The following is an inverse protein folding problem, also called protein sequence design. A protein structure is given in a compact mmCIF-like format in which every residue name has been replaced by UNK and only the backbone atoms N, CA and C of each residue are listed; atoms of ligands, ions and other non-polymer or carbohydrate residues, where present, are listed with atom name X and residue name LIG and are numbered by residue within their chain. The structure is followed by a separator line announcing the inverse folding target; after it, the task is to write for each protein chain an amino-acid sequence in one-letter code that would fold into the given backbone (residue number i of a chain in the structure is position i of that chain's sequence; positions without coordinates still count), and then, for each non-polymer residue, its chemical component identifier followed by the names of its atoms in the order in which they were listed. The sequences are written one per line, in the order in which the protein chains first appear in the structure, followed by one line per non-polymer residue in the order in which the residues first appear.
data_IF_814092944353
#
_entry.id   IF_814092944353
#
_cell.length_a   1.000
_cell.length_b   1.000
_cell.length_c   1.000
_cell.angle_alpha   90.00
_cell.angle_beta   90.00
_cell.angle_gamma   90.00
#
_symmetry.space_group_name_H-M   'P 1'
#
loop_
_entity.id
_entity.type
_entity.pdbx_description
1 polymer ?
#
# COMPACT_ATOMS: atom_id res chain seq x y z
N UNK A 1 38.87 15.39 28.42
CA UNK A 1 39.67 15.89 27.38
C UNK A 1 38.86 14.85 26.03
N UNK A 2 37.75 15.43 25.62
CA UNK A 2 36.88 14.53 24.72
C UNK A 2 37.79 15.20 23.03
N UNK A 3 37.95 14.20 22.30
CA UNK A 3 37.84 14.65 20.89
C UNK A 3 36.50 14.88 20.14
N UNK A 4 36.18 16.04 19.98
CA UNK A 4 35.00 17.49 19.19
C UNK A 4 35.99 17.37 18.13
N UNK A 5 36.49 16.51 16.89
CA UNK A 5 36.60 17.09 15.78
C UNK A 5 36.17 18.49 15.52
N UNK A 6 36.68 19.20 14.47
CA UNK A 6 36.20 20.42 13.87
C UNK A 6 35.35 19.98 12.84
N UNK A 7 34.19 20.29 13.63
CA UNK A 7 32.57 20.46 12.89
C UNK A 7 32.79 21.52 11.49
N UNK A 8 32.64 21.25 10.65
CA UNK A 8 32.25 22.17 9.10
C UNK A 8 31.21 22.75 9.33
N UNK A 9 31.20 23.84 9.28
CA UNK A 9 29.89 25.25 9.25
C UNK A 9 29.07 24.75 7.62
N UNK A 10 27.86 24.96 7.29
CA UNK A 10 27.32 24.86 6.75
C UNK A 10 27.44 26.41 5.61
N UNK A 11 28.59 26.57 4.93
CA UNK A 11 28.79 27.45 4.07
C UNK A 11 27.63 27.37 2.48
N UNK A 12 27.98 28.59 2.02
CA UNK A 12 27.05 29.01 0.69
C UNK A 12 27.51 27.56 -0.12
N UNK A 13 26.39 26.90 -1.01
CA UNK A 13 27.16 26.08 -1.63
C UNK A 13 27.63 26.36 -3.42
N UNK A 14 28.51 26.04 -3.68
CA UNK A 14 29.03 26.63 -5.00
C UNK A 14 27.75 25.64 -6.06
N UNK A 15 27.73 24.52 -5.78
CA UNK A 15 27.13 23.80 -6.70
C UNK A 15 25.93 22.84 -5.60
N UNK A 16 24.68 22.88 -6.33
CA UNK A 16 23.82 21.74 -5.80
C UNK A 16 22.99 20.87 -6.34
N UNK A 17 23.04 19.27 -6.42
CA UNK A 17 22.76 18.16 -6.99
C UNK A 17 21.48 18.21 -6.74
N UNK A 18 20.64 18.15 -7.91
CA UNK A 18 19.17 18.19 -7.90
C UNK A 18 18.63 16.53 -8.13
N UNK A 19 18.38 15.51 -7.36
CA UNK A 19 17.63 14.98 -8.03
C UNK A 19 16.12 14.83 -7.85
N UNK A 20 15.88 14.26 -9.42
CA UNK A 20 14.07 13.93 -9.65
C UNK A 20 14.20 13.02 -9.19
N UNK A 21 13.57 12.49 -8.38
CA UNK A 21 13.63 11.04 -7.81
C UNK A 21 12.12 10.84 -8.22
N UNK A 22 11.98 10.18 -9.37
CA UNK A 22 10.52 9.03 -9.76
C UNK A 22 10.41 7.69 -9.13
N UNK A 23 9.58 8.09 -7.83
CA UNK A 23 9.57 7.06 -7.20
C UNK A 23 8.78 5.35 -8.12
N UNK A 24 8.63 5.72 -9.08
CA UNK A 24 7.88 4.84 -9.99
C UNK A 24 8.83 4.33 -11.01
N UNK A 25 9.63 4.81 -11.26
CA UNK A 25 10.98 4.42 -12.59
C UNK A 25 12.13 3.72 -11.93
N UNK A 26 12.53 2.28 -12.61
CA UNK A 26 14.03 2.21 -12.17
C UNK A 26 15.09 2.44 -12.89
N UNK A 27 14.55 3.49 -13.69
CA UNK A 27 16.37 3.91 -14.50
C UNK A 27 16.39 5.19 -13.53
N UNK A 28 17.99 5.01 -14.23
CA UNK A 28 18.95 5.89 -13.21
C UNK A 28 18.60 7.00 -12.70
N UNK A 29 18.52 7.75 -11.54
CA UNK A 29 18.65 8.66 -11.02
C UNK A 29 18.88 10.04 -11.40
N UNK A 30 18.29 10.59 -12.27
CA UNK A 30 18.60 11.81 -13.41
C UNK A 30 19.36 12.90 -12.27
N UNK A 31 20.41 13.04 -11.70
CA UNK A 31 21.15 13.91 -11.02
C UNK A 31 21.66 15.28 -11.40
N UNK A 32 21.06 16.39 -11.81
CA UNK A 32 21.23 17.52 -12.22
C UNK A 32 22.51 18.40 -11.36
N UNK A 33 23.38 18.26 -11.72
CA UNK A 33 24.73 19.50 -11.14
C UNK A 33 24.42 21.07 -11.09
N UNK A 34 23.66 21.45 -10.35
CA UNK A 34 23.68 23.39 -10.83
C UNK A 34 24.40 23.91 -9.95
N UNK A 35 25.18 25.46 -11.05
CA UNK A 35 26.23 26.11 -10.01
C UNK A 35 25.48 27.52 -10.03
N UNK A 36 25.81 27.78 -8.95
CA UNK A 36 26.12 29.50 -8.51
C UNK A 36 26.55 29.83 -7.65
N UNK A 37 27.44 30.85 -7.78
CA UNK A 37 28.66 30.65 -6.93
C UNK A 37 28.96 32.20 -6.31
N UNK A 38 27.30 32.98 -6.31
CA UNK A 38 26.95 34.07 -6.02
C UNK A 38 25.85 34.08 -4.70
N UNK A 39 25.08 32.77 -4.82
CA UNK A 39 24.00 32.53 -3.92
C UNK A 39 24.07 31.69 -2.77
N UNK A 40 23.02 32.44 -1.51
CA UNK A 40 23.49 32.34 -0.15
C UNK A 40 22.16 30.77 -0.48
N UNK A 41 23.20 29.90 0.66
CA UNK A 41 21.56 28.84 0.97
C UNK A 41 20.21 29.16 0.92
N UNK A 42 19.93 30.43 1.38
CA UNK A 42 18.33 30.97 1.28
C UNK A 42 18.51 31.62 0.03
N UNK A 43 18.78 31.76 -0.82
CA UNK A 43 18.56 32.05 -2.28
C UNK A 43 18.25 30.97 -3.12
N UNK A 44 18.92 29.68 -2.69
CA UNK A 44 19.00 28.81 -3.37
C UNK A 44 17.52 27.85 -2.90
N UNK A 45 17.09 27.63 -1.97
CA UNK A 45 16.21 27.29 -1.19
C UNK A 45 14.77 28.01 -1.93
N UNK A 46 14.84 29.12 -2.07
CA UNK A 46 13.84 30.12 -3.00
C UNK A 46 13.89 29.62 -4.39
N UNK A 47 14.97 30.20 -4.82
CA UNK A 47 15.17 29.51 -6.48
C UNK A 47 14.55 28.23 -6.38
N UNK A 48 14.89 27.05 -5.88
CA UNK A 48 14.06 25.83 -5.72
C UNK A 48 12.87 25.88 -5.47
N UNK A 49 12.22 26.56 -4.84
CA UNK A 49 10.71 26.45 -4.47
C UNK A 49 10.39 27.02 -5.39
N UNK A 50 10.51 28.29 -6.22
CA UNK A 50 10.13 28.70 -7.70
C UNK A 50 10.00 28.05 -9.05
N UNK A 51 11.73 27.22 -8.95
CA UNK A 51 11.52 26.19 -10.24
C UNK A 51 10.73 25.48 -10.30
N UNK A 52 10.41 24.63 -8.84
CA UNK A 52 9.70 23.29 -8.84
C UNK A 52 8.15 23.22 -8.57
N UNK A 53 7.65 25.03 -8.43
CA UNK A 53 6.55 25.01 -7.88
C UNK A 53 5.99 24.83 -6.50
N UNK A 54 7.27 24.27 -5.58
CA UNK A 54 6.79 23.54 -4.07
C UNK A 54 6.85 24.89 -3.36
N UNK A 55 5.87 25.20 -2.67
CA UNK A 55 5.32 26.23 -1.89
C UNK A 55 5.57 25.99 -0.41
N UNK A 56 6.65 24.70 -0.27
CA UNK A 56 6.85 24.07 1.05
C UNK A 56 8.28 23.18 1.12
N UNK A 57 9.41 23.18 1.95
CA UNK A 57 10.10 22.08 1.82
C UNK A 57 10.04 21.11 2.76
N UNK A 58 9.15 19.50 2.50
CA UNK A 58 8.78 19.30 3.45
C UNK A 58 9.51 18.25 4.09
N UNK A 59 10.64 17.83 3.80
CA UNK A 59 11.85 16.83 4.61
C UNK A 59 13.07 17.30 4.35
N UNK A 60 13.90 16.95 5.17
CA UNK A 60 15.19 16.82 5.51
C UNK A 60 15.90 15.80 5.82
N UNK A 61 16.65 15.08 4.80
CA UNK A 61 17.57 13.76 5.17
C UNK A 61 19.19 13.90 5.22
N UNK A 62 19.76 13.34 6.66
CA UNK A 62 20.52 12.95 6.72
C UNK A 62 21.29 11.56 6.31
N UNK A 63 22.25 11.50 5.81
CA UNK A 63 22.75 10.60 5.37
C UNK A 63 24.91 10.43 5.59
N UNK A 64 25.65 9.79 4.72
CA UNK A 64 26.63 9.71 4.82
C UNK A 64 27.51 11.19 4.83
N UNK A 65 28.17 11.31 5.46
CA UNK A 65 28.77 12.59 5.67
C UNK A 65 28.48 13.74 6.28
N UNK A 66 26.68 13.87 6.77
CA UNK A 66 25.98 14.89 7.30
C UNK A 66 26.83 15.41 8.87
N UNK A 67 27.20 13.90 9.36
CA UNK A 67 27.82 14.05 10.65
C UNK A 67 29.16 15.29 10.38
N UNK A 68 29.37 15.30 9.67
CA UNK A 68 30.79 16.58 9.74
C UNK A 68 30.66 17.95 9.95
N UNK A 69 28.84 18.54 9.54
CA UNK A 69 28.23 19.41 9.82
C UNK A 69 27.83 20.00 10.98
N UNK A 70 27.95 21.33 11.92
CA UNK A 70 27.26 21.29 12.93
C UNK A 70 25.37 21.41 12.56
N UNK A 71 24.88 20.69 13.10
CA UNK A 71 23.12 20.46 13.69
C UNK A 71 22.73 22.18 12.97
N UNK A 72 23.33 22.68 14.46
CA UNK A 72 22.41 23.77 14.84
C UNK A 72 22.49 25.27 13.36
N UNK A 73 23.56 25.15 12.41
CA UNK A 73 23.93 25.50 11.27
C UNK A 73 22.66 24.94 10.43
N UNK A 74 22.41 23.39 10.06
CA UNK A 74 21.14 22.93 9.48
C UNK A 74 20.11 23.32 10.29
N UNK A 75 19.59 23.40 11.31
CA UNK A 75 18.69 24.05 11.81
C UNK A 75 18.13 25.71 12.03
N UNK A 76 19.52 26.22 11.54
CA UNK A 76 19.07 27.74 10.93
C UNK A 76 18.74 27.59 9.52
N UNK A 77 19.23 27.49 8.72
CA UNK A 77 18.82 27.33 7.26
C UNK A 77 17.83 26.55 6.72
N UNK A 78 17.14 25.22 7.64
CA UNK A 78 16.04 24.80 7.07
C UNK A 78 15.35 24.67 8.21
N UNK A 79 15.01 25.45 9.15
CA UNK A 79 14.50 25.85 10.11
C UNK A 79 13.34 24.50 10.42
N UNK A 80 12.30 24.35 11.30
CA UNK A 80 11.80 23.15 11.77
C UNK A 80 11.10 22.08 10.54
N UNK A 81 11.38 20.81 10.36
CA UNK A 81 10.81 20.56 9.46
C UNK A 81 9.60 19.12 10.03
N UNK A 82 8.64 19.04 9.36
CA UNK A 82 7.36 17.74 9.22
C UNK A 82 7.73 16.29 9.28
N UNK A 83 8.89 16.61 8.64
CA UNK A 83 9.60 14.96 7.95
C UNK A 83 10.96 15.11 8.39
N UNK A 84 11.70 14.63 9.05
CA UNK A 84 13.34 13.88 9.20
C UNK A 84 13.28 12.44 9.19
N UNK A 85 13.94 12.54 8.25
CA UNK A 85 15.34 11.59 7.69
C UNK A 85 16.30 11.04 8.06
N UNK A 86 16.61 10.53 8.94
CA UNK A 86 18.30 9.46 9.48
C UNK A 86 18.86 8.38 8.73
N UNK A 87 19.87 8.69 7.61
CA UNK A 87 20.04 7.56 7.20
C UNK A 87 21.85 7.41 8.00
N UNK A 88 23.10 6.32 7.06
CA UNK A 88 23.86 5.77 7.68
C UNK A 88 24.93 7.16 8.01
N UNK A 89 24.55 8.08 8.92
CA UNK A 89 25.30 9.45 9.03
C UNK A 89 26.78 8.19 9.89
N UNK A 90 26.87 7.22 10.33
CA UNK A 90 28.26 7.05 10.83
C UNK A 90 28.38 7.18 12.26
N UNK A 91 27.41 8.14 12.90
CA UNK A 91 28.03 8.79 14.01
C UNK A 91 26.42 9.02 15.01
N UNK A 92 26.39 8.37 16.09
CA UNK A 92 25.40 8.14 17.48
C UNK A 92 25.30 9.53 17.99
N UNK A 93 26.59 10.30 17.64
CA UNK A 93 26.10 11.79 18.83
C UNK A 93 25.54 12.36 17.93
N UNK A 94 25.66 12.29 16.40
CA UNK A 94 25.07 13.29 15.93
C UNK A 94 23.26 12.95 15.42
N UNK A 95 23.07 11.63 15.44
CA UNK A 95 21.90 11.18 15.06
C UNK A 95 21.26 11.60 16.38
N UNK A 96 21.31 11.64 17.92
CA UNK A 96 21.16 12.37 18.96
C UNK A 96 20.57 13.67 18.79
N UNK A 97 22.00 14.61 17.87
CA UNK A 97 21.99 16.03 18.34
C UNK A 97 20.72 16.70 17.32
N UNK A 98 20.74 15.35 16.26
CA UNK A 98 19.38 15.65 15.20
C UNK A 98 18.09 15.64 15.84
N UNK A 99 17.88 14.52 16.53
CA UNK A 99 16.58 14.64 16.92
C UNK A 99 16.62 16.07 18.34
N UNK A 100 17.54 15.58 19.22
CA UNK A 100 17.30 16.86 19.83
C UNK A 100 16.96 18.34 19.54
N UNK A 101 17.50 18.51 17.90
CA UNK A 101 17.46 19.91 17.51
C UNK A 101 15.97 19.99 16.74
N UNK A 102 15.89 19.06 15.60
CA UNK A 102 14.71 19.33 14.97
C UNK A 102 13.44 18.67 15.57
N UNK A 103 12.91 18.79 16.95
CA UNK A 103 11.98 18.91 17.40
C UNK A 103 11.01 20.06 17.78
N UNK A 104 9.98 20.14 17.43
CA UNK A 104 8.87 18.78 17.64
C UNK A 104 9.19 18.24 15.52
N UNK A 105 9.27 16.93 15.76
CA UNK A 105 9.02 16.35 14.00
C UNK A 105 7.63 15.24 14.62
N UNK A 106 7.20 15.88 13.18
CA UNK A 106 5.68 14.59 13.02
C UNK A 106 5.49 13.65 12.46
N UNK A 107 6.54 13.56 11.14
CA UNK A 107 6.97 11.75 10.62
C UNK A 107 8.67 12.07 10.23
N UNK A 108 9.09 10.58 11.69
CA UNK A 108 10.63 10.31 11.46
C UNK A 108 10.90 9.52 10.83
N UNK A 109 11.83 8.94 10.52
CA UNK A 109 12.39 7.67 9.44
C UNK A 109 14.01 7.51 9.96
N UNK A 110 14.14 6.36 11.02
CA UNK A 110 15.47 6.75 11.19
C UNK A 110 16.13 5.09 10.99
N UNK A 111 17.06 4.59 10.84
CA UNK A 111 17.56 3.01 10.95
C UNK A 111 17.78 2.90 12.32
N UNK A 112 18.05 1.45 12.41
CA UNK A 112 17.95 0.84 13.89
C UNK A 112 19.35 0.95 14.02
N UNK A 113 20.02 0.77 12.95
CA UNK A 113 22.02 0.82 13.31
C UNK A 113 22.19 2.06 13.74
N UNK A 114 21.20 3.56 13.29
CA UNK A 114 21.75 4.51 13.74
C UNK A 114 21.66 4.76 15.71
N UNK A 115 21.16 3.46 15.94
CA UNK A 115 21.07 3.93 17.81
C UNK A 115 22.46 3.24 18.05
N UNK A 116 22.99 3.46 19.57
CA UNK A 116 23.88 2.55 20.03
C UNK A 116 23.08 0.95 20.23
N UNK A 117 24.09 -0.22 19.70
CA UNK A 117 23.22 -1.78 19.85
C UNK A 117 22.19 -1.33 19.54
N UNK A 118 22.07 -0.92 18.31
CA UNK A 118 20.31 -1.09 17.98
C UNK A 118 19.24 -0.92 18.58
N UNK A 119 19.76 -0.41 19.70
CA UNK A 119 18.35 -0.27 21.09
C UNK A 119 17.86 1.04 20.90
N UNK A 120 16.61 1.20 20.30
CA UNK A 120 15.82 2.36 20.28
C UNK A 120 15.46 2.76 21.57
N UNK A 121 15.80 4.18 21.82
CA UNK A 121 15.41 4.56 23.49
C UNK A 121 13.86 4.71 23.19
N UNK A 122 13.62 4.48 25.03
CA UNK A 122 12.21 4.18 25.00
C UNK A 122 11.37 6.02 24.92
N UNK A 123 11.90 7.10 25.25
CA UNK A 123 12.03 8.20 24.87
C UNK A 123 11.28 8.26 23.22
N UNK A 124 11.81 8.02 22.66
CA UNK A 124 11.33 7.74 21.57
C UNK A 124 10.00 7.15 20.71
N UNK A 125 9.64 5.87 21.49
CA UNK A 125 8.67 5.06 21.51
C UNK A 125 7.86 6.01 22.44
N UNK A 126 7.40 6.22 23.51
CA UNK A 126 6.58 6.79 24.11
C UNK A 126 6.09 8.31 23.65
N UNK A 127 6.61 9.07 22.34
CA UNK A 127 6.25 9.87 22.15
C UNK A 127 4.79 9.77 21.29
N UNK A 128 3.53 10.18 21.77
CA UNK A 128 2.51 10.35 20.87
C UNK A 128 2.80 10.66 19.31
N UNK A 129 2.92 10.38 18.24
CA UNK A 129 3.20 10.30 17.14
C UNK A 129 2.30 10.38 16.00
N UNK A 130 1.50 11.04 14.74
CA UNK A 130 1.34 10.67 13.47
C UNK A 130 1.87 9.45 13.03
N UNK A 131 3.18 9.65 13.10
CA UNK A 131 4.17 8.35 12.19
C UNK A 131 5.42 8.14 12.84
N UNK A 132 5.68 7.11 12.77
CA UNK A 132 7.32 6.25 13.11
C UNK A 132 7.91 5.44 11.89
N UNK A 133 8.80 5.61 11.48
CA UNK A 133 9.34 4.29 10.91
C UNK A 133 10.70 3.95 11.39
N UNK A 134 11.16 2.99 11.56
CA UNK A 134 12.38 2.04 11.24
C UNK A 134 12.92 1.23 10.69
N UNK A 135 14.17 1.38 10.07
CA UNK A 135 14.19 0.92 8.65
C UNK A 135 15.78 0.09 9.00
N UNK A 136 15.87 -1.01 8.25
CA UNK A 136 16.68 -2.22 8.72
C UNK A 136 17.12 -2.78 7.24
N UNK A 137 18.21 -3.06 6.67
CA UNK A 137 18.61 -4.10 5.68
C UNK A 137 19.41 -5.27 6.24
N UNK A 138 18.90 -5.56 6.88
CA UNK A 138 19.65 -7.38 7.35
C UNK A 138 19.80 -7.08 8.64
N UNK A 139 19.12 -8.92 9.48
CA UNK A 139 18.92 -8.65 10.49
C UNK A 139 17.54 -8.58 10.99
N UNK A 140 16.58 -9.34 11.89
CA UNK A 140 15.29 -8.98 12.42
C UNK A 140 15.78 -8.06 13.82
N UNK A 141 15.75 -6.93 13.91
CA UNK A 141 15.25 -6.00 15.39
C UNK A 141 14.88 -6.88 16.57
N UNK A 142 15.86 -6.84 18.01
CA UNK A 142 15.05 -7.17 18.65
C UNK A 142 14.06 -6.18 19.52
N UNK A 143 13.16 -6.17 18.65
CA UNK A 143 11.73 -5.16 19.65
C UNK A 143 11.03 -6.64 20.56
N UNK A 144 11.33 -5.84 22.05
CA UNK A 144 10.30 -6.65 22.36
C UNK A 144 8.87 -6.49 22.62
N UNK A 145 7.79 -6.98 22.85
CA UNK A 145 6.84 -7.05 23.47
C UNK A 145 5.79 -5.77 24.19
N UNK A 146 7.38 -5.16 25.29
CA UNK A 146 7.21 -4.09 25.73
C UNK A 146 7.84 -3.03 24.75
N UNK A 147 8.29 -2.93 24.23
CA UNK A 147 8.68 -2.19 23.14
C UNK A 147 7.54 -1.69 21.98
N UNK A 148 7.00 -2.51 21.78
CA UNK A 148 5.69 -2.75 20.99
C UNK A 148 4.62 -2.15 21.66
N UNK A 149 4.48 -2.07 23.19
CA UNK A 149 3.10 -1.44 23.68
C UNK A 149 3.93 -0.33 24.07
N UNK A 150 4.89 0.40 23.72
CA UNK A 150 5.23 1.60 24.31
C UNK A 150 5.23 2.46 23.11
N UNK A 151 5.09 1.98 21.55
CA UNK A 151 4.73 2.59 20.44
C UNK A 151 2.99 3.30 20.63
N UNK A 152 2.98 3.89 20.75
CA UNK A 152 1.52 4.66 20.83
C UNK A 152 1.60 5.49 19.11
N UNK A 153 2.10 4.50 18.21
CA UNK A 153 1.23 4.86 16.88
C UNK A 153 0.48 4.02 16.51
N UNK A 154 -0.77 4.50 15.90
CA UNK A 154 -1.38 3.56 14.93
C UNK A 154 -1.09 3.01 13.77
N UNK A 155 -1.30 1.52 14.09
CA UNK A 155 -0.49 1.15 12.40
C UNK A 155 -1.77 1.03 11.22
N UNK A 156 -1.04 1.00 10.61
CA UNK A 156 -1.76 1.06 9.03
C UNK A 156 -2.44 -0.12 8.97
N UNK A 157 -1.60 -1.36 9.23
CA UNK A 157 -1.50 -2.82 9.25
C UNK A 157 -0.98 -3.33 10.15
N UNK A 158 -1.57 -4.75 10.41
CA UNK A 158 -0.65 -5.48 11.45
C UNK A 158 -0.55 -6.84 10.96
N UNK A 159 0.34 -7.44 10.00
CA UNK A 159 0.73 -9.02 9.68
C UNK A 159 0.73 -9.91 10.57
N UNK A 160 0.16 -11.21 11.22
CA UNK A 160 0.65 -12.35 11.84
C UNK A 160 1.31 -13.50 10.83
N UNK A 161 2.12 -13.87 11.23
CA UNK A 161 3.17 -14.87 10.65
C UNK A 161 3.57 -16.30 11.14
N UNK A 162 2.79 -17.19 11.28
CA UNK A 162 2.67 -18.03 12.39
C UNK A 162 3.86 -19.31 11.23
N UNK A 163 4.01 -20.50 11.97
CA UNK A 163 4.88 -21.88 11.62
C UNK A 163 5.30 -21.59 10.48
N UNK A 164 6.96 -20.74 11.33
CA UNK A 164 8.22 -21.00 10.45
C UNK A 164 9.27 -21.80 10.73
N UNK A 165 9.01 -23.25 11.56
CA UNK A 165 9.53 -24.51 12.06
C UNK A 165 9.20 -25.40 11.29
N UNK A 166 9.52 -26.56 10.98
CA UNK A 166 9.47 -27.49 10.15
C UNK A 166 8.78 -29.07 10.68
N UNK A 167 8.86 -28.51 12.12
CA UNK A 167 7.26 -29.69 12.74
C UNK A 167 6.28 -28.97 12.93
N UNK A 168 5.36 -30.04 11.78
CA UNK A 168 4.16 -29.80 11.42
C UNK A 168 3.70 -31.20 11.59
N UNK A 169 2.30 -30.90 12.43
CA UNK A 169 1.28 -32.34 13.42
C UNK A 169 0.45 -32.38 11.70
N UNK A 170 0.47 -33.88 11.58
CA UNK A 170 -0.34 -34.31 10.43
C UNK A 170 -1.29 -34.89 10.62
N UNK A 171 -2.58 -34.32 11.09
CA UNK A 171 -3.50 -35.50 11.08
C UNK A 171 -4.66 -35.53 10.21
N UNK A 172 -5.86 -36.30 10.44
CA UNK A 172 -6.74 -37.17 9.34
C UNK A 172 -8.02 -35.62 9.30
N UNK A 173 -8.22 -35.16 7.88
CA UNK A 173 -8.93 -33.89 7.52
C UNK A 173 -10.39 -34.29 6.90
N UNK A 174 -10.93 -33.76 6.69
CA UNK A 174 -12.33 -34.13 5.54
C UNK A 174 -12.05 -34.43 3.96
N UNK A 175 -10.27 -34.46 3.59
CA UNK A 175 -10.33 -35.20 2.55
C UNK A 175 -8.65 -35.65 2.72
N UNK A 176 -8.85 -36.35 3.82
CA UNK A 176 -7.56 -37.42 3.86
C UNK A 176 -6.50 -36.20 4.79
N UNK A 177 -4.90 -36.94 5.06
CA UNK A 177 -4.11 -36.35 5.79
C UNK A 177 -3.92 -34.87 5.59
N UNK A 178 -4.36 -33.65 6.15
CA UNK A 178 -3.72 -32.89 6.40
C UNK A 178 -2.85 -31.99 7.61
N UNK A 179 -2.25 -31.00 7.92
CA UNK A 179 -1.47 -30.71 8.52
C UNK A 179 -2.50 -30.04 9.12
N UNK A 180 -2.44 -30.17 10.86
CA UNK A 180 -3.26 -29.28 11.58
C UNK A 180 -2.93 -27.97 12.67
N UNK A 181 -4.04 -27.10 12.30
CA UNK A 181 -3.21 -25.73 13.30
C UNK A 181 -2.65 -26.09 15.06
N UNK A 182 -1.54 -26.45 15.58
CA UNK A 182 -1.09 -26.55 16.81
C UNK A 182 -0.91 -25.17 17.29
N UNK A 183 -0.53 -25.33 18.45
CA UNK A 183 0.52 -24.29 19.10
C UNK A 183 1.60 -23.90 18.24
N UNK A 184 1.53 -22.46 17.46
CA UNK A 184 3.07 -22.01 17.34
C UNK A 184 3.89 -22.51 18.40
N UNK A 185 5.12 -22.33 18.25
CA UNK A 185 6.48 -22.01 18.99
C UNK A 185 7.03 -20.32 19.17
N UNK A 186 6.45 -19.83 17.98
CA UNK A 186 6.97 -18.62 17.66
C UNK A 186 5.86 -17.96 16.77
N UNK A 187 5.51 -16.72 16.74
CA UNK A 187 4.59 -15.29 15.92
C UNK A 187 5.17 -14.50 15.74
N UNK A 188 6.05 -14.18 13.65
CA UNK A 188 6.23 -13.15 13.71
C UNK A 188 5.09 -11.89 13.37
N UNK A 189 5.05 -11.23 14.44
CA UNK A 189 4.55 -9.88 14.01
C UNK A 189 4.92 -8.83 13.17
N UNK A 190 4.77 -8.74 12.16
CA UNK A 190 5.39 -7.02 11.05
C UNK A 190 4.02 -6.12 11.47
N UNK A 191 4.93 -4.80 11.74
CA UNK A 191 4.16 -4.28 11.40
C UNK A 191 4.27 -2.88 10.51
N UNK A 192 3.09 -2.29 9.76
CA UNK A 192 3.42 -1.69 8.37
C UNK A 192 3.12 -0.30 8.76
N UNK A 193 4.16 0.54 8.71
CA UNK A 193 3.87 2.10 9.06
C UNK A 193 2.76 2.87 7.76
N UNK A 194 2.32 3.81 7.80
CA UNK A 194 1.72 4.31 6.33
C UNK A 194 2.59 4.15 5.18
N UNK A 195 3.40 4.11 5.18
CA UNK A 195 4.30 3.78 3.89
C UNK A 195 4.69 2.38 3.56
N UNK A 196 4.50 1.40 2.80
CA UNK A 196 4.11 0.08 2.50
C UNK A 196 5.51 -0.35 2.49
N UNK A 197 6.86 0.40 2.26
CA UNK A 197 8.25 0.00 2.31
C UNK A 197 8.88 -0.19 3.80
N UNK A 198 7.91 0.50 4.94
CA UNK A 198 8.21 0.46 5.83
C UNK A 198 7.72 -0.45 7.03
N UNK A 199 8.45 -1.55 7.23
CA UNK A 199 7.73 -2.35 8.18
C UNK A 199 8.72 -2.73 9.45
N UNK A 200 8.28 -3.46 10.71
CA UNK A 200 8.97 -3.28 12.21
C UNK A 200 8.54 -5.17 12.06
N UNK A 201 9.71 -5.75 12.61
CA UNK A 201 9.58 -7.12 12.89
C UNK A 201 9.72 -7.82 14.01
N UNK A 202 8.73 -7.79 14.71
CA UNK A 202 9.11 -9.15 15.99
C UNK A 202 9.15 -10.60 16.02
N UNK A 203 9.41 -11.24 16.53
CA UNK A 203 9.11 -12.82 16.85
C UNK A 203 8.93 -12.96 18.55
N UNK A 204 7.43 -13.16 18.64
CA UNK A 204 6.73 -13.93 20.00
C UNK A 204 7.27 -14.86 20.18
N UNK A 205 7.80 -15.37 21.16
CA UNK A 205 8.53 -17.11 21.33
C UNK A 205 7.54 -17.09 22.30
N UNK A 206 6.71 -18.39 22.65
CA UNK A 206 5.62 -18.59 23.81
C UNK A 206 4.71 -19.43 23.13
N UNK A 207 5.93 -21.10 23.69
CA UNK A 207 5.22 -22.81 23.08
C UNK A 207 4.30 -23.10 23.79
N UNK A 208 3.46 -22.28 25.25
CA UNK A 208 2.71 -23.04 25.60
C UNK A 208 1.06 -22.62 25.21
N UNK A 209 1.12 -21.90 24.14
CA UNK A 209 -0.08 -21.19 24.12
C UNK A 209 -0.93 -21.75 23.03
N UNK A 210 -2.32 -21.95 22.59
CA UNK A 210 -3.10 -22.02 21.69
C UNK A 210 -2.98 -21.35 20.68
N UNK A 211 -3.29 -21.25 19.20
CA UNK A 211 -3.11 -20.52 18.24
C UNK A 211 -4.97 -19.36 18.37
N UNK A 212 -5.95 -19.86 18.82
CA UNK A 212 -6.59 -19.50 19.28
C UNK A 212 -6.72 -18.11 20.62
N UNK A 213 -5.80 -18.72 21.17
CA UNK A 213 -5.28 -17.80 22.14
C UNK A 213 -4.29 -16.41 22.34
N UNK A 214 -3.20 -17.20 21.04
CA UNK A 214 -2.49 -15.77 20.48
C UNK A 214 -2.76 -15.25 19.78
N UNK A 215 -4.03 -15.58 19.05
CA UNK A 215 -4.85 -14.63 18.35
C UNK A 215 -5.90 -13.32 19.10
N UNK A 216 -6.07 -13.94 20.20
CA UNK A 216 -6.91 -13.35 21.37
C UNK A 216 -5.59 -12.06 22.10
N UNK A 217 -4.84 -12.69 22.66
CA UNK A 217 -3.78 -11.75 23.29
C UNK A 217 -3.71 -10.65 22.33
N UNK A 218 -3.23 -10.95 20.96
CA UNK A 218 -2.98 -9.99 20.26
C UNK A 218 -4.23 -8.79 19.98
N UNK A 219 -5.14 -9.36 19.89
CA UNK A 219 -6.59 -8.39 19.52
C UNK A 219 -6.43 -7.96 20.89
N UNK A 220 -6.29 -8.11 22.34
CA UNK A 220 -5.96 -7.41 23.64
C UNK A 220 -5.11 -6.62 23.66
N UNK A 221 -4.00 -6.67 23.26
CA UNK A 221 -3.12 -6.09 22.92
C UNK A 221 -3.32 -4.71 21.55
N UNK A 222 -3.28 -4.81 21.04
CA UNK A 222 -3.55 -4.20 19.79
C UNK A 222 -4.76 -3.09 19.74
N UNK A 223 -5.94 -3.75 20.62
CA UNK A 223 -7.50 -3.40 20.39
C UNK A 223 -7.89 -3.37 19.34
N UNK A 224 -7.78 -4.27 18.88
CA UNK A 224 -8.08 -4.80 17.27
C UNK A 224 -8.82 -6.19 16.99
N UNK A 225 -10.20 -6.26 17.52
CA UNK A 225 -11.20 -7.38 17.81
C UNK A 225 -11.97 -8.12 16.89
N UNK A 226 -11.39 -7.61 15.39
CA UNK A 226 -11.83 -8.37 14.36
C UNK A 226 -10.95 -8.81 13.04
N UNK A 227 -11.00 -9.45 12.22
CA UNK A 227 -9.99 -10.19 11.48
C UNK A 227 -10.25 -9.40 10.16
N UNK A 228 -9.59 -8.11 9.63
CA UNK A 228 -10.00 -7.46 8.32
C UNK A 228 -10.33 -8.24 7.20
N UNK A 229 -8.69 -9.16 6.99
CA UNK A 229 -8.42 -10.02 5.88
C UNK A 229 -8.02 -10.97 6.29
N UNK A 230 -8.27 -11.99 5.48
CA UNK A 230 -7.49 -13.53 5.38
C UNK A 230 -6.41 -13.87 4.10
N UNK A 231 -5.78 -14.24 3.76
CA UNK A 231 -5.06 -14.41 2.41
C UNK A 231 -4.59 -15.81 2.59
N UNK A 232 -4.82 -16.80 1.59
CA UNK A 232 -4.41 -17.78 1.31
C UNK A 232 -3.26 -18.11 0.50
N UNK A 233 -2.22 -18.60 0.41
CA UNK A 233 -0.97 -18.66 -0.67
C UNK A 233 -0.37 -20.01 -0.72
N UNK A 234 0.53 -20.43 -0.97
CA UNK A 234 1.50 -21.51 -1.55
C UNK A 234 1.53 -22.11 -0.39
N UNK A 235 1.08 -23.56 -0.21
CA UNK A 235 0.59 -24.61 0.98
C UNK A 235 -0.18 -24.33 1.40
N UNK A 236 -1.20 -23.04 1.47
CA UNK A 236 -2.24 -23.60 2.50
C UNK A 236 -3.47 -24.68 1.94
N UNK A 237 -3.27 -25.36 1.33
CA UNK A 237 -4.30 -26.43 0.53
C UNK A 237 -3.92 -27.43 1.52
N UNK A 238 -2.21 -27.37 2.40
CA UNK A 238 -2.17 -28.66 3.19
C UNK A 238 -2.50 -28.95 4.70
N UNK A 239 -3.24 -27.16 4.75
CA UNK A 239 -3.49 -27.44 5.86
C UNK A 239 -5.50 -27.74 5.90
N UNK A 240 -6.32 -28.38 7.13
CA UNK A 240 -7.80 -28.60 7.06
C UNK A 240 -7.67 -27.51 7.36
N UNK A 241 -9.48 -26.72 5.94
CA UNK A 241 -9.67 -25.30 6.06
C UNK A 241 -10.95 -25.36 7.33
N UNK A 242 -11.16 -26.28 7.94
CA UNK A 242 -12.27 -26.13 9.36
C UNK A 242 -11.46 -25.74 10.40
N UNK A 243 -10.31 -26.26 10.43
CA UNK A 243 -9.53 -25.58 11.14
C UNK A 243 -8.91 -23.68 11.35
N UNK A 244 -9.32 -23.71 10.14
CA UNK A 244 -8.49 -22.39 10.04
C UNK A 244 -9.55 -21.50 10.19
N UNK A 245 -11.17 -21.77 10.04
CA UNK A 245 -12.06 -21.05 10.03
C UNK A 245 -12.22 -21.17 11.98
N UNK A 246 -11.87 -22.02 12.41
CA UNK A 246 -12.21 -22.50 13.82
C UNK A 246 -11.45 -21.16 14.56
N UNK A 247 -10.36 -21.28 14.31
CA UNK A 247 -9.35 -20.41 14.64
C UNK A 247 -9.45 -18.92 14.60
N UNK A 248 -9.49 -18.66 13.17
CA UNK A 248 -9.65 -17.44 12.45
C UNK A 248 -10.86 -16.70 12.30
N UNK A 249 -12.12 -17.74 12.52
CA UNK A 249 -13.81 -16.96 12.41
C UNK A 249 -13.84 -16.73 10.63
N UNK A 250 -14.47 -15.31 11.15
CA UNK A 250 -14.67 -15.22 9.61
C UNK A 250 -13.66 -13.86 9.35
N UNK A 251 -13.79 -12.78 8.42
CA UNK A 251 -13.14 -11.77 8.18
C UNK A 251 -14.17 -10.76 7.21
N UNK A 252 -13.96 -10.08 6.74
CA UNK A 252 -13.93 -8.87 5.76
C UNK A 252 -13.81 -8.81 4.22
N UNK A 253 -12.69 -9.36 4.12
CA UNK A 253 -11.82 -9.33 3.10
C UNK A 253 -11.38 -10.80 3.16
N UNK A 254 -11.48 -11.59 1.37
CA UNK A 254 -10.37 -12.78 1.33
C UNK A 254 -9.92 -12.58 0.39
N UNK A 255 -8.25 -13.14 0.27
CA UNK A 255 -7.66 -13.52 -0.87
C UNK A 255 -7.15 -14.33 -0.41
N UNK A 256 -7.25 -15.26 -2.35
CA UNK A 256 -7.14 -16.40 -2.81
C UNK A 256 -5.99 -15.83 -3.81
N UNK A 257 -4.41 -16.04 -3.48
CA UNK A 257 -3.64 -16.67 -4.40
C UNK A 257 -3.24 -17.90 -4.79
N UNK A 258 -1.97 -17.84 -4.86
CA UNK A 258 -1.91 -19.73 -5.94
C UNK A 258 -1.16 -20.61 -4.38
N UNK A 259 -2.57 -21.65 -4.25
CA UNK A 259 -2.86 -22.35 -3.14
C UNK A 259 -1.93 -23.94 -3.46
N UNK A 260 -1.90 -23.59 -5.04
CA UNK A 260 -1.62 -25.18 -5.54
C UNK A 260 -3.18 -26.09 -5.80
N UNK A 261 -4.19 -25.94 -5.58
CA UNK A 261 -4.52 -26.66 -5.28
C UNK A 261 -6.15 -25.70 -6.18
N UNK A 262 -7.32 -26.03 -7.50
CA UNK A 262 -8.76 -25.33 -7.43
C UNK A 262 -9.34 -25.98 -6.79
N UNK A 263 -9.33 -27.04 -5.86
CA UNK A 263 -10.35 -27.43 -5.29
C UNK A 263 -10.39 -27.12 -3.84
N UNK A 264 -9.08 -27.17 -3.57
CA UNK A 264 -9.31 -26.43 -2.22
C UNK A 264 -9.43 -24.75 -2.18
N UNK A 265 -9.29 -24.46 -3.09
CA UNK A 265 -9.67 -22.65 -3.65
C UNK A 265 -11.32 -22.69 -3.15
N UNK A 266 -12.06 -23.68 -4.35
CA UNK A 266 -13.44 -23.98 -4.12
C UNK A 266 -13.86 -23.89 -2.56
N UNK A 267 -13.33 -25.00 -1.92
CA UNK A 267 -13.89 -25.01 -0.32
C UNK A 267 -13.86 -23.48 0.20
N UNK A 268 -12.88 -23.05 -0.18
CA UNK A 268 -12.23 -21.66 0.88
C UNK A 268 -13.76 -20.50 0.36
N UNK A 269 -13.90 -20.58 -0.94
CA UNK A 269 -14.88 -19.71 -1.07
C UNK A 269 -16.29 -20.51 -0.38
N UNK A 270 -16.38 -21.45 -0.07
CA UNK A 270 -17.68 -22.15 0.21
C UNK A 270 -18.01 -21.69 1.93
N UNK A 271 -16.89 -22.02 2.21
CA UNK A 271 -17.00 -22.18 3.83
C UNK A 271 -16.54 -20.70 4.39
N UNK A 272 -16.14 -19.88 4.01
CA UNK A 272 -15.47 -18.38 4.45
C UNK A 272 -16.82 -17.06 3.72
N UNK A 273 -17.94 -17.40 3.09
CA UNK A 273 -19.04 -16.82 2.84
C UNK A 273 -20.02 -16.98 4.02
N UNK A 274 -20.59 -15.78 3.99
CA UNK A 274 -20.45 -14.54 2.72
C UNK A 274 -19.27 -13.69 3.63
N UNK A 275 -18.83 -12.81 2.32
CA UNK A 275 -17.72 -11.63 2.34
C UNK A 275 -17.98 -11.20 1.98
N UNK A 276 -17.57 -9.45 2.33
CA UNK A 276 -17.61 -8.21 1.44
C UNK A 276 -16.53 -7.85 0.59
N UNK A 277 -15.43 -8.63 0.52
CA UNK A 277 -14.17 -7.85 -0.30
C UNK A 277 -13.53 -9.49 -0.86
N UNK A 278 -13.65 -9.50 -2.21
CA UNK A 278 -12.61 -10.53 -2.94
C UNK A 278 -11.52 -10.04 -3.71
N UNK A 279 -10.41 -10.56 -3.50
CA UNK A 279 -9.22 -10.66 -4.51
C UNK A 279 -8.74 -12.21 -4.36
N UNK A 280 -8.87 -12.51 -5.98
CA UNK A 280 -8.58 -13.70 -6.90
C UNK A 280 -7.41 -13.68 -7.72
N UNK A 281 -7.39 -14.76 -8.57
CA UNK A 281 -6.57 -14.74 -9.83
C UNK A 281 -7.47 -15.58 -11.07
N UNK A 282 -7.58 -15.83 -11.56
CA UNK A 282 -7.78 -16.78 -12.68
C UNK A 282 -7.22 -17.74 -13.15
N UNK A 283 -5.89 -18.17 -12.90
CA UNK A 283 -5.02 -19.40 -12.66
C UNK A 283 -5.93 -20.06 -11.29
N UNK A 284 -6.23 -18.96 -10.27
CA UNK A 284 -7.35 -19.84 -8.86
C UNK A 284 -7.98 -21.08 -9.51
N UNK A 285 -8.63 -20.90 -10.87
CA UNK A 285 -9.50 -22.16 -11.32
C UNK A 285 -9.26 -22.71 -12.42
N UNK A 286 -9.30 -23.67 -12.61
CA UNK A 286 -9.56 -24.78 -14.27
C UNK A 286 -9.84 -23.98 -14.80
N UNK A 287 -8.32 -24.34 -16.07
CA UNK A 287 -8.57 -23.70 -17.02
C UNK A 287 -8.33 -21.98 -17.26
N UNK A 288 -7.75 -21.30 -16.07
CA UNK A 288 -7.89 -19.74 -15.89
C UNK A 288 -8.92 -19.27 -15.91
N UNK A 289 -10.33 -19.68 -15.59
CA UNK A 289 -11.26 -19.55 -15.99
C UNK A 289 -12.59 -18.86 -14.34
N UNK A 290 -12.48 -17.71 -14.15
CA UNK A 290 -13.28 -17.70 -13.04
C UNK A 290 -15.10 -17.99 -13.26
N UNK A 291 -15.43 -19.22 -12.34
CA UNK A 291 -16.91 -19.28 -12.66
C UNK A 291 -18.02 -18.15 -12.32
N UNK A 292 -18.81 -18.34 -13.20
CA UNK A 292 -19.79 -17.53 -13.29
C UNK A 292 -20.71 -16.92 -12.26
N UNK A 293 -20.82 -17.99 -11.34
CA UNK A 293 -21.76 -17.88 -10.25
C UNK A 293 -20.75 -17.38 -8.93
N UNK A 294 -19.46 -16.71 -9.07
CA UNK A 294 -18.86 -16.07 -8.16
C UNK A 294 -18.78 -14.21 -8.75
N UNK A 295 -18.76 -14.41 -10.12
CA UNK A 295 -18.81 -12.60 -10.97
C UNK A 295 -20.00 -12.51 -10.69
N UNK A 296 -21.35 -13.09 -10.33
CA UNK A 296 -22.73 -12.68 -10.14
C UNK A 296 -22.97 -12.22 -8.58
N UNK A 297 -21.67 -12.86 -7.85
CA UNK A 297 -21.73 -12.39 -6.43
C UNK A 297 -22.21 -10.72 -6.13
N UNK A 298 -22.59 -10.41 -4.77
CA UNK A 298 -22.94 -9.00 -4.52
C UNK A 298 -21.82 -8.12 -3.86
N UNK A 299 -20.44 -8.56 -4.50
CA UNK A 299 -19.34 -8.26 -3.35
C UNK A 299 -18.96 -6.48 -3.62
N UNK A 300 -18.94 -5.90 -2.17
CA UNK A 300 -18.77 -4.48 -1.96
C UNK A 300 -17.33 -3.89 -3.01
N UNK A 301 -16.20 -5.03 -3.15
CA UNK A 301 -15.08 -5.11 -3.92
C UNK A 301 -14.88 -6.47 -4.46
N UNK A 302 -14.28 -6.52 -5.61
CA UNK A 302 -13.92 -7.23 -6.39
C UNK A 302 -12.59 -7.06 -7.12
N UNK A 303 -11.88 -8.08 -6.84
CA UNK A 303 -10.49 -7.69 -7.34
C UNK A 303 -9.77 -8.93 -7.81
N UNK A 304 -9.60 -9.12 -9.50
CA UNK A 304 -9.52 -9.97 -10.31
C UNK A 304 -7.73 -9.62 -11.05
N UNK A 305 -6.56 -10.11 -10.27
CA UNK A 305 -5.25 -9.74 -10.80
C UNK A 305 -4.86 -10.03 -9.71
N UNK A 306 -3.22 -10.04 -9.94
CA UNK A 306 -1.93 -9.90 -8.56
C UNK A 306 -1.37 -8.43 -8.79
N UNK A 307 -1.80 -7.51 -10.08
CA UNK A 307 -1.02 -6.02 -9.79
C UNK A 307 0.30 -6.59 -10.55
N UNK A 308 0.69 -7.68 -11.24
CA UNK A 308 2.30 -7.44 -11.21
C UNK A 308 2.58 -8.95 -12.29
N UNK A 309 2.10 -10.53 -12.57
CA UNK A 309 2.95 -11.03 -13.11
C UNK A 309 1.46 -12.20 -13.83
N UNK A 310 0.62 -12.11 -13.41
CA UNK A 310 -0.64 -12.50 -14.54
C UNK A 310 -1.25 -11.98 -15.39
N UNK A 311 -1.52 -11.89 -16.45
CA UNK A 311 -2.61 -11.79 -17.67
C UNK A 311 -4.01 -11.91 -17.01
N UNK A 312 -4.54 -11.23 -16.79
CA UNK A 312 -6.79 -11.35 -16.52
C UNK A 312 -7.05 -11.64 -18.06
N UNK A 313 -7.71 -12.41 -18.23
CA UNK A 313 -8.48 -12.71 -19.04
C UNK A 313 -9.81 -13.31 -18.93
N UNK A 314 -10.70 -11.95 -19.27
CA UNK A 314 -12.64 -12.05 -18.61
C UNK A 314 -12.69 -11.96 -19.97
N UNK A 315 -13.38 -12.83 -20.95
CA UNK A 315 -14.40 -12.24 -21.49
C UNK A 315 -14.91 -11.15 -21.93
N UNK A 316 -16.48 -10.58 -22.45
CA UNK A 316 -16.88 -9.37 -22.96
C UNK A 316 -17.98 -10.15 -21.64
N UNK A 317 -19.00 -10.92 -21.70
CA UNK A 317 -19.50 -11.60 -21.38
C UNK A 317 -19.60 -11.73 -19.61
N UNK A 318 -18.24 -12.13 -19.69
CA UNK A 318 -17.99 -12.49 -18.10
C UNK A 318 -17.95 -11.39 -17.09
N UNK A 319 -17.34 -10.00 -18.33
CA UNK A 319 -17.12 -8.59 -17.18
C UNK A 319 -18.50 -8.03 -17.13
N UNK A 320 -19.56 -8.37 -18.11
CA UNK A 320 -20.73 -7.53 -18.22
C UNK A 320 -21.75 -8.57 -16.48
N UNK A 321 -21.26 -9.51 -16.11
CA UNK A 321 -21.71 -10.45 -15.08
C UNK A 321 -21.68 -9.91 -13.68
N UNK A 322 -20.45 -9.26 -14.37
CA UNK A 322 -19.68 -8.99 -12.82
C UNK A 322 -20.89 -8.15 -11.60
N UNK A 323 -21.23 -8.27 -10.34
CA UNK A 323 -22.62 -7.38 -10.08
C UNK A 323 -21.83 -7.29 -8.97
N UNK A 324 -20.64 -6.61 -8.58
CA UNK A 324 -19.97 -5.76 -7.70
C UNK A 324 -20.20 -4.47 -7.82
N UNK A 325 -19.78 -3.72 -6.38
CA UNK A 325 -19.48 -2.09 -6.63
C UNK A 325 -18.34 -1.77 -7.03
N UNK A 326 -17.14 -2.03 -6.60
CA UNK A 326 -16.07 -1.64 -7.14
C UNK A 326 -15.02 -2.72 -7.72
N UNK A 327 -14.59 -2.70 -8.66
CA UNK A 327 -13.92 -3.79 -9.30
C UNK A 327 -13.12 -3.24 -9.73
N UNK A 328 -11.72 -4.11 -9.54
CA UNK A 328 -10.54 -3.87 -10.14
C UNK A 328 -9.98 -5.33 -10.91
N UNK A 329 -9.42 -4.93 -12.32
CA UNK A 329 -8.81 -5.71 -12.75
C UNK A 329 -7.42 -5.61 -13.28
N UNK A 330 -6.18 -6.60 -13.06
CA UNK A 330 -4.98 -6.39 -13.35
C UNK A 330 -4.81 -6.67 -14.46
N UNK A 331 -3.54 -5.91 -15.28
CA UNK A 331 -2.95 -7.00 -16.36
C UNK A 331 -4.28 -7.24 -17.46
N UNK A 332 -5.03 -6.92 -17.62
CA UNK A 332 -6.17 -6.83 -18.83
C UNK A 332 -5.49 -6.68 -20.37
N UNK A 333 -4.91 -7.79 -21.06
CA UNK A 333 -4.91 -7.66 -22.28
C UNK A 333 -6.21 -7.48 -23.09
N UNK A 334 -6.88 -6.22 -22.44
CA UNK A 334 -8.21 -5.88 -23.35
C UNK A 334 -7.76 -5.22 -24.88
N UNK A 335 -7.95 -5.04 -26.02
CA UNK A 335 -7.70 -4.12 -26.86
C UNK A 335 -8.65 -2.81 -26.88
N UNK A 336 -8.83 -1.65 -26.83
CA UNK A 336 -9.47 -0.41 -26.71
C UNK A 336 -10.88 -0.56 -27.36
N UNK A 337 -10.95 -1.70 -28.48
CA UNK A 337 -12.19 -2.11 -29.13
C UNK A 337 -13.34 -2.87 -28.11
N UNK A 338 -12.64 -3.97 -27.61
CA UNK A 338 -13.48 -4.68 -26.17
C UNK A 338 -13.98 -3.47 -24.84
N UNK A 339 -12.69 -2.62 -24.63
CA UNK A 339 -13.54 -1.12 -24.21
C UNK A 339 -13.88 -0.71 -24.41
N UNK A 340 -14.11 -0.72 -25.18
CA UNK A 340 -15.55 0.33 -26.23
C UNK A 340 -16.79 -0.25 -26.40
N UNK A 341 -16.68 -1.89 -26.56
CA UNK A 341 -17.94 -2.93 -26.48
C UNK A 341 -18.41 -2.64 -24.81
N UNK A 342 -17.76 -2.90 -23.71
CA UNK A 342 -18.02 -2.64 -22.09
C UNK A 342 -18.49 -1.22 -22.21
N UNK A 343 -18.19 -0.07 -22.46
CA UNK A 343 -18.57 0.86 -22.40
C UNK A 343 -19.97 1.04 -22.66
N UNK A 344 -20.10 1.03 -23.88
CA UNK A 344 -21.46 1.29 -25.14
C UNK A 344 -22.55 -0.04 -23.91
N UNK A 345 -22.42 -1.44 -23.67
CA UNK A 345 -23.11 -2.33 -22.84
C UNK A 345 -23.11 -1.64 -21.57
N UNK A 346 -22.24 -0.67 -20.79
CA UNK A 346 -22.60 -0.11 -19.67
C UNK A 346 -23.55 0.45 -19.70
N UNK A 347 -23.68 1.88 -20.95
CA UNK A 347 -24.29 3.38 -20.95
C UNK A 347 -25.92 2.13 -21.21
N UNK A 348 -25.96 1.14 -22.15
CA UNK A 348 -27.12 0.33 -22.24
C UNK A 348 -27.76 -0.17 -20.78
N UNK A 349 -26.94 -0.34 -19.43
CA UNK A 349 -27.80 -0.40 -18.24
C UNK A 349 -27.44 -2.10 -17.77
N UNK A 350 -25.83 -2.22 -18.17
CA UNK A 350 -25.11 -3.82 -17.73
C UNK A 350 -24.34 -2.93 -16.48
N UNK A 351 -23.75 -3.85 -15.48
CA UNK A 351 -23.73 -3.51 -13.87
C UNK A 351 -24.20 -2.52 -12.90
N UNK A 352 -25.62 -2.75 -13.14
CA UNK A 352 -26.05 -1.26 -11.84
C UNK A 352 -25.42 -1.59 -10.95
N UNK A 353 -24.81 -2.05 -10.89
CA UNK A 353 -23.95 -1.84 -8.98
C UNK A 353 -22.48 -1.19 -8.70
N UNK A 354 -22.10 -1.44 -10.05
CA UNK A 354 -20.93 -0.69 -10.63
C UNK A 354 -20.65 1.08 -10.29
N UNK A 355 -20.08 1.26 -8.63
CA UNK A 355 -19.38 2.48 -9.18
C UNK A 355 -18.10 2.77 -8.79
N UNK A 356 -17.10 2.30 -9.11
CA UNK A 356 -15.89 2.03 -9.36
C UNK A 356 -15.50 0.71 -9.74
N UNK A 357 -14.51 1.46 -11.69
CA UNK A 357 -14.09 0.27 -12.25
C UNK A 357 -12.93 1.11 -12.26
N UNK A 358 -11.57 -0.02 -12.28
CA UNK A 358 -10.29 0.13 -12.24
C UNK A 358 -9.77 -0.85 -13.67
N UNK A 359 -8.98 -0.58 -14.03
CA UNK A 359 -8.61 -1.88 -15.58
C UNK A 359 -7.03 -1.23 -15.95
N UNK A 360 -6.07 -2.00 -15.47
CA UNK A 360 -4.64 -1.90 -15.52
C UNK A 360 -4.53 -2.35 -17.19
N UNK A 361 -4.11 -1.41 -17.52
CA UNK A 361 -4.46 -0.92 -19.27
C UNK A 361 -3.16 -0.66 -19.74
N UNK A 362 -1.95 -1.37 -20.27
CA UNK A 362 -1.33 -1.35 -21.16
C UNK A 362 -1.66 -0.08 -22.35
N UNK A 363 -1.46 0.93 -22.28
CA UNK A 363 -1.59 1.99 -23.54
C UNK A 363 -0.49 1.77 -24.43
N UNK A 364 -0.89 0.71 -25.50
CA UNK A 364 -0.03 -0.03 -26.81
C UNK A 364 -0.01 0.87 -27.11
N UNK A 365 -0.95 1.63 -27.67
CA UNK A 365 -0.69 2.72 -28.83
C UNK A 365 -1.24 4.07 -28.98
N UNK A 366 -0.35 5.09 -29.87
CA UNK A 366 -0.65 6.11 -30.10
C UNK A 366 -2.45 6.13 -30.45
N UNK A 367 -3.32 6.81 -30.41
CA UNK A 367 -4.88 6.54 -30.85
C UNK A 367 -5.69 5.98 -29.60
N UNK A 368 -5.40 4.85 -29.04
CA UNK A 368 -5.90 4.04 -28.22
C UNK A 368 -7.43 4.73 -27.49
N UNK A 369 -7.58 6.17 -27.23
CA UNK A 369 -8.12 6.74 -26.10
C UNK A 369 -9.53 6.84 -27.68
N UNK A 370 -8.75 7.15 -28.68
CA UNK A 370 -10.42 7.76 -29.36
C UNK A 370 -10.66 6.64 -30.24
N UNK A 371 -9.95 5.43 -30.22
CA UNK A 371 -10.98 4.24 -30.32
C UNK A 371 -11.39 3.67 -29.57
N UNK A 372 -11.35 3.84 -28.09
CA UNK A 372 -12.09 3.88 -27.36
C UNK A 372 -13.33 4.57 -26.91
N UNK A 373 -13.26 5.70 -27.35
CA UNK A 373 -14.24 6.75 -27.42
C UNK A 373 -15.19 7.00 -28.47
N UNK A 374 -15.02 6.00 -29.80
CA UNK A 374 -15.74 5.72 -30.77
C UNK A 374 -16.89 5.65 -30.89
N UNK A 375 -17.71 6.30 -30.98
CA UNK A 375 -19.20 6.45 -31.55
C UNK A 375 -19.76 6.31 -29.83
N UNK A 376 -19.07 6.72 -28.84
CA UNK A 376 -19.75 7.06 -27.77
C UNK A 376 -20.18 8.88 -26.90
N UNK A 377 -21.13 8.87 -26.92
CA UNK A 377 -21.31 10.40 -26.44
C UNK A 377 -21.07 10.95 -25.10
N UNK A 378 -20.42 11.94 -24.90
CA UNK A 378 -19.44 12.02 -24.15
C UNK A 378 -18.86 13.45 -23.51
N UNK A 379 -18.78 14.10 -22.60
CA UNK A 379 -18.84 15.58 -22.21
C UNK A 379 -17.34 15.33 -21.84
N UNK A 380 -16.28 16.46 -22.41
CA UNK A 380 -14.92 16.64 -21.58
C UNK A 380 -15.02 17.48 -20.98
N UNK A 381 -14.17 17.20 -19.70
CA UNK A 381 -14.60 18.18 -18.59
C UNK A 381 -13.23 18.12 -17.84
N UNK A 382 -13.09 19.69 -17.81
CA UNK A 382 -11.42 20.76 -17.62
C UNK A 382 -10.51 20.37 -16.64
N UNK A 383 -9.19 20.07 -16.73
CA UNK A 383 -8.72 19.25 -15.66
C UNK A 383 -8.40 20.81 -14.54
N UNK A 384 -8.65 21.95 -14.24
CA UNK A 384 -8.68 22.56 -13.19
C UNK A 384 -10.59 21.97 -12.50
N UNK A 385 -11.37 21.48 -13.20
CA UNK A 385 -12.60 21.42 -12.13
C UNK A 385 -12.24 19.82 -11.10
N UNK A 386 -12.43 20.48 -9.99
CA UNK A 386 -11.81 19.27 -8.84
C UNK A 386 -13.63 18.78 -8.65
N UNK A 387 -13.50 17.37 -8.30
CA UNK A 387 -14.74 16.43 -7.97
C UNK A 387 -14.59 15.50 -7.17
N UNK A 388 -15.08 15.44 -5.61
CA UNK A 388 -14.64 14.90 -4.93
C UNK A 388 -15.96 13.06 -4.55
N UNK A 389 -15.27 12.17 -4.98
CA UNK A 389 -15.90 10.90 -5.16
C UNK A 389 -15.50 9.76 -4.26
N UNK A 390 -16.37 9.06 -3.36
CA UNK A 390 -16.36 8.43 -2.39
C UNK A 390 -17.05 6.69 -2.61
N UNK A 391 -16.37 5.74 -3.15
CA UNK A 391 -17.08 4.69 -3.60
C UNK A 391 -17.13 4.29 -2.00
N UNK A 392 -18.33 2.86 -2.48
CA UNK A 392 -18.52 2.29 -1.11
C UNK A 392 -16.95 1.03 -0.56
N UNK A 393 -17.00 1.73 1.09
CA UNK A 393 -15.85 0.85 1.56
C UNK A 393 -14.79 1.71 1.54
N UNK A 394 -14.84 2.70 0.78
CA UNK A 394 -13.19 3.43 0.68
C UNK A 394 -13.78 4.74 2.13
N UNK A 395 -12.29 4.57 2.67
CA UNK A 395 -12.13 4.85 4.15
C UNK A 395 -12.61 6.45 4.11
N UNK A 396 -11.40 7.34 2.67
CA UNK A 396 -11.01 8.72 2.13
C UNK A 396 -12.08 8.81 1.01
N UNK A 397 -12.10 9.75 0.65
CA UNK A 397 -12.89 10.54 -0.77
C UNK A 397 -11.62 10.72 -1.50
N UNK A 398 -11.83 10.09 -2.79
CA UNK A 398 -10.47 10.72 -4.09
C UNK A 398 -10.77 11.78 -4.88
N UNK A 399 -10.09 12.62 -4.79
CA UNK A 399 -9.87 13.78 -5.51
C UNK A 399 -9.84 14.07 -7.06
N UNK A 400 -11.24 13.73 -7.70
CA UNK A 400 -10.95 13.73 -9.36
C UNK A 400 -10.94 15.19 -9.89
N UNK A 401 -9.62 15.43 -10.48
CA UNK A 401 -9.86 16.66 -12.01
C UNK A 401 -9.73 15.97 -13.07
N UNK A 402 -10.81 16.90 -13.70
CA UNK A 402 -11.17 16.98 -15.03
C UNK A 402 -12.19 15.88 -15.67
N UNK A 403 -11.71 14.83 -16.68
CA UNK A 403 -12.21 13.53 -17.17
C UNK A 403 -13.24 13.68 -18.55
N UNK A 404 -13.72 12.78 -18.90
CA UNK A 404 -14.90 12.45 -19.62
C UNK A 404 -15.82 11.59 -19.25
N UNK A 405 -17.19 12.54 -19.07
CA UNK A 405 -18.00 12.29 -18.41
C UNK A 405 -18.73 11.70 -19.88
N UNK A 406 -19.70 10.31 -19.33
CA UNK A 406 -20.55 9.71 -20.10
C UNK A 406 -21.97 9.58 -19.49
N UNK A 407 -22.65 9.34 -20.18
CA UNK A 407 -23.97 9.26 -19.42
C UNK A 407 -24.94 7.12 -19.47
N UNK A 408 -25.69 6.58 -18.61
CA UNK A 408 -26.11 5.44 -18.49
C UNK A 408 -27.31 5.88 -19.32
N UNK A 409 -28.47 4.71 -19.87
CA UNK A 409 -29.71 4.87 -20.12
C UNK A 409 -30.62 5.10 -18.94
N UNK A 410 -30.33 5.23 -18.22
CA UNK A 410 -31.05 5.63 -16.61
C UNK A 410 -30.67 7.12 -16.05
N UNK A 411 -29.80 7.52 -16.85
CA UNK A 411 -29.37 9.18 -16.72
C UNK A 411 -28.35 8.98 -15.57
N UNK A 412 -27.60 8.20 -15.23
CA UNK A 412 -26.99 8.13 -14.09
C UNK A 412 -25.43 8.17 -14.83
N UNK A 413 -24.62 9.11 -14.27
CA UNK A 413 -23.24 9.85 -14.51
C UNK A 413 -21.84 8.95 -14.58
N UNK A 414 -21.18 8.88 -15.49
CA UNK A 414 -19.65 8.12 -14.99
C UNK A 414 -18.66 9.05 -15.52
N UNK A 415 -17.55 9.54 -14.85
CA UNK A 415 -16.09 9.83 -15.02
C UNK A 415 -15.15 9.04 -15.82
N UNK A 416 -14.56 8.86 -16.66
CA UNK A 416 -13.86 8.35 -17.40
C UNK A 416 -12.17 9.26 -17.38
N UNK A 417 -11.79 8.52 -16.88
CA UNK A 417 -9.77 9.14 -16.44
C UNK A 417 -8.62 8.00 -17.00
N UNK A 418 -8.23 8.32 -17.86
CA UNK A 418 -6.82 8.06 -18.24
C UNK A 418 -5.72 7.99 -16.96
N UNK A 419 -5.07 7.59 -16.43
CA UNK A 419 -3.97 7.60 -15.28
C UNK A 419 -2.54 6.71 -16.25
N UNK A 420 -1.92 7.98 -16.18
CA UNK A 420 -0.50 7.37 -16.41
C UNK A 420 0.39 6.95 -15.27
N UNK A 421 -0.11 6.20 -14.57
CA UNK A 421 0.91 5.72 -13.19
C UNK A 421 1.61 4.40 -13.92
N UNK A 422 2.67 4.70 -13.60
CA UNK A 422 4.76 3.74 -13.81
C UNK A 422 4.18 2.70 -12.69
N UNK A 423 3.73 1.54 -12.69
CA UNK A 423 4.50 0.53 -14.31
C UNK A 423 3.43 0.28 -15.01
N UNK A 424 2.28 0.64 -14.93
CA UNK A 424 0.88 0.29 -15.89
C UNK A 424 -0.27 1.64 -15.79
N UNK A 425 -0.47 1.81 -17.05
CA UNK A 425 -1.17 3.11 -17.20
C UNK A 425 -2.95 1.74 -16.80
N UNK A 426 -3.43 3.32 -15.96
CA UNK A 426 -4.94 2.47 -15.53
C UNK A 426 -6.08 3.59 -16.38
N UNK A 427 -6.85 2.60 -16.78
CA UNK A 427 -8.48 3.37 -17.41
C UNK A 427 -8.98 3.28 -16.11
N UNK A 428 -9.38 4.09 -15.03
CA UNK A 428 -10.55 4.66 -14.08
C UNK A 428 -12.14 4.70 -14.80
N UNK A 429 -13.06 4.23 -14.27
CA UNK A 429 -14.35 4.64 -14.35
C UNK A 429 -15.17 4.85 -13.07
N UNK A 430 -15.40 6.20 -12.83
CA UNK A 430 -16.26 6.81 -11.92
C UNK A 430 -17.43 6.83 -11.68
N UNK A 431 -18.35 6.15 -11.25
CA UNK A 431 -19.74 6.44 -11.60
C UNK A 431 -20.89 6.90 -10.16
N UNK A 432 -21.34 7.97 -10.53
CA UNK A 432 -21.64 9.07 -9.52
C UNK A 432 -23.25 9.02 -9.46
N UNK A 433 -23.32 8.15 -7.96
CA UNK A 433 -24.54 7.84 -7.57
C UNK A 433 -24.66 9.13 -6.54
N UNK A 434 -25.71 8.90 -5.42
CA UNK A 434 -26.13 10.15 -4.51
C UNK A 434 -25.17 9.86 -3.49
N UNK A 435 -24.83 8.71 -3.12
CA UNK A 435 -24.63 8.14 -2.15
C UNK A 435 -22.95 8.22 -2.07
N UNK A 436 -22.15 8.24 -3.69
CA UNK A 436 -20.67 8.61 -4.44
C UNK A 436 -20.29 9.92 -3.96
N UNK A 437 -21.53 10.69 -4.06
CA UNK A 437 -20.80 12.40 -4.16
C UNK A 437 -20.72 12.74 -2.41
N UNK A 438 -19.56 13.36 -2.47
CA UNK A 438 -19.10 14.13 -1.49
C UNK A 438 -19.37 15.89 -1.58
N UNK A 439 -20.36 16.37 -0.54
CA UNK A 439 -20.64 17.93 -0.83
C UNK A 439 -18.99 18.40 -0.44
N UNK A 440 -19.25 19.37 -1.19
CA UNK A 440 -17.92 20.31 -1.03
C UNK A 440 -17.86 21.51 0.10
#
# INVERSE_FOLDING_TARGET
MGAYGQKKRLTEPQTVLVEVIDYTDHSEDTGSVWENRDSTMKDWLEHLQNVFNYHKINAIWFDGNSSEFDIDDVKEVFGNKSTVNVGRTGCFAFNRSILQNFFPIEKLSIMAESFQDSKIPPNLLMQNRFTLTIRENSFPTNITLNDLLLINTSPSLLELGFYREPDMYWGMGAHGRKKKLIAPQSVKVNEYGPIVSEYSSSTLEKNELTMQYWLKHLQDIFNYHKIDFIGFAFNSSQFDINDIKEVFGTATRLMIGNTGCHVFNQVILERFSPIEQLNIKTSNFPNSKVPERILMQNFEDLEIGDGWLETTILSLDQQVLINSKSISMDSLRMPAKELNKFIKLWQRGSNPRMEFLAVVYAIANQGDKEVMLKDIKHEIIPANRLRKFKATGNRMPEEIEGGIDIVRVDGVKATIRFKNRYPSPALELFVWFDHCTVES
#
